data_IF_460257237407
#
_entry.id   IF_460257237407
#
_cell.length_a   1.000
_cell.length_b   1.000
_cell.length_c   1.000
_cell.angle_alpha   90.00
_cell.angle_beta   90.00
_cell.angle_gamma   90.00
#
_symmetry.space_group_name_H-M   'P 1'
#
loop_
_entity.id
_entity.type
_entity.pdbx_description
1 polymer ?
#
# COMPACT_ATOMS: atom_id res chain seq x y z
N UNK A 1 -8.03 3.62 -20.60
CA UNK A 1 -7.96 4.41 -19.76
C UNK A 1 -9.42 4.51 -18.76
N UNK A 2 -9.66 4.78 -17.74
CA UNK A 2 -11.22 4.68 -17.01
C UNK A 2 -11.78 5.68 -17.59
N UNK A 3 -11.61 6.77 -18.12
CA UNK A 3 -12.38 7.89 -18.15
C UNK A 3 -12.62 8.68 -19.49
N UNK A 4 -13.59 9.03 -19.97
CA UNK A 4 -13.93 9.79 -21.16
C UNK A 4 -13.49 11.61 -20.93
N UNK A 5 -13.58 11.76 -20.36
CA UNK A 5 -12.89 13.34 -19.16
C UNK A 5 -12.69 13.58 -18.41
N UNK A 6 -11.26 14.45 -18.21
CA UNK A 6 -10.89 14.31 -16.80
C UNK A 6 -10.58 16.01 -16.72
N UNK A 7 -11.19 16.64 -15.67
CA UNK A 7 -11.68 17.97 -15.36
C UNK A 7 -9.92 18.03 -14.07
N UNK A 8 -9.40 18.91 -14.00
CA UNK A 8 -7.91 19.36 -13.09
C UNK A 8 -8.77 20.35 -12.19
N UNK A 9 -8.93 21.22 -11.44
CA UNK A 9 -8.43 22.15 -10.98
C UNK A 9 -7.81 22.44 -10.05
N UNK A 10 -6.77 23.44 -9.97
CA UNK A 10 -6.01 23.75 -9.51
C UNK A 10 -5.09 24.80 -9.00
N UNK A 11 -4.85 25.50 -7.53
CA UNK A 11 -4.31 26.81 -6.87
C UNK A 11 -3.06 26.62 -6.40
N UNK A 12 -2.13 27.47 -7.00
CA UNK A 12 -0.80 27.01 -5.95
C UNK A 12 -1.02 27.79 -4.54
N UNK A 13 -0.22 27.24 -3.87
CA UNK A 13 0.11 28.23 -2.55
C UNK A 13 0.89 29.20 -2.24
N UNK A 14 1.81 29.62 -3.32
CA UNK A 14 2.00 30.32 -3.52
C UNK A 14 1.12 32.07 -3.36
N UNK A 15 1.93 33.07 -2.83
CA UNK A 15 0.99 34.55 -2.94
C UNK A 15 0.79 34.61 -3.88
N UNK A 16 -0.76 35.23 -3.86
CA UNK A 16 -1.03 36.04 -5.54
C UNK A 16 -1.38 35.01 -7.09
N UNK A 17 -1.29 33.67 -6.31
CA UNK A 17 -1.19 32.70 -7.54
C UNK A 17 -2.77 32.81 -8.10
N UNK A 18 -3.19 32.83 -9.14
CA UNK A 18 -4.43 32.59 -9.73
C UNK A 18 -4.85 30.98 -9.64
N UNK A 19 -6.09 30.13 -9.67
CA UNK A 19 -6.77 28.95 -10.26
C UNK A 19 -6.69 28.81 -11.29
N UNK A 20 -6.27 27.51 -11.70
CA UNK A 20 -6.82 26.94 -13.17
C UNK A 20 -7.37 25.89 -13.34
N UNK A 21 -8.21 26.02 -14.21
CA UNK A 21 -8.90 24.36 -14.89
C UNK A 21 -7.76 24.08 -16.24
N UNK A 22 -7.80 22.41 -16.02
CA UNK A 22 -6.88 21.97 -17.04
C UNK A 22 -7.76 20.82 -17.53
N UNK A 23 -8.60 20.73 -18.88
CA UNK A 23 -9.53 19.78 -19.14
C UNK A 23 -8.50 19.15 -20.14
N UNK A 24 -9.18 17.77 -20.42
CA UNK A 24 -8.62 16.82 -21.68
C UNK A 24 -9.29 15.34 -21.68
N UNK A 25 -9.52 15.07 -22.65
CA UNK A 25 -10.51 13.73 -23.33
C UNK A 25 -9.33 12.72 -23.14
N UNK A 26 -8.26 12.42 -23.07
CA UNK A 26 -7.17 12.17 -23.13
C UNK A 26 -6.36 11.71 -24.52
N UNK A 27 -7.19 12.38 -25.93
CA UNK A 27 -6.89 12.14 -27.17
C UNK A 27 -5.28 12.69 -27.35
N UNK A 28 -4.81 13.63 -26.72
CA UNK A 28 -3.18 14.10 -26.93
C UNK A 28 -3.05 15.13 -26.63
N UNK A 29 -4.61 16.23 -26.41
CA UNK A 29 -4.47 17.47 -26.58
C UNK A 29 -5.61 17.78 -25.14
N UNK A 30 -5.17 19.23 -25.04
CA UNK A 30 -5.54 19.85 -23.42
C UNK A 30 -5.74 21.08 -23.41
N UNK A 31 -6.39 21.80 -22.59
CA UNK A 31 -7.45 23.30 -22.52
C UNK A 31 -6.86 23.74 -21.45
N UNK A 32 -6.20 24.39 -20.94
CA UNK A 32 -6.12 25.16 -19.34
C UNK A 32 -6.79 26.69 -19.79
N UNK A 33 -7.44 27.29 -18.87
CA UNK A 33 -7.96 28.36 -18.58
C UNK A 33 -8.39 28.97 -16.92
N UNK A 34 -7.78 30.26 -17.02
CA UNK A 34 -7.92 30.67 -15.59
C UNK A 34 -9.76 30.26 -15.01
N UNK A 35 -9.58 29.57 -13.79
CA UNK A 35 -10.72 29.32 -13.22
C UNK A 35 -11.39 30.53 -11.54
N UNK A 36 -12.09 31.06 -11.36
CA UNK A 36 -12.44 31.67 -9.88
C UNK A 36 -12.82 30.63 -9.12
N UNK A 37 -13.10 30.86 -7.71
CA UNK A 37 -13.76 29.99 -6.46
C UNK A 37 -12.70 28.46 -5.81
N UNK A 38 -11.25 28.80 -7.27
CA UNK A 38 -10.54 27.10 -6.99
C UNK A 38 -10.18 27.47 -5.41
N UNK A 39 -10.08 26.43 -5.04
CA UNK A 39 -8.88 25.80 -3.38
C UNK A 39 -7.91 25.83 -3.71
N UNK A 40 -6.86 26.61 -2.69
CA UNK A 40 -5.16 26.37 -2.48
C UNK A 40 -5.37 24.66 -2.86
N UNK A 41 -4.74 23.74 -3.76
CA UNK A 41 -4.39 22.39 -3.89
C UNK A 41 -4.94 21.92 -5.25
N UNK A 42 -5.53 20.78 -5.29
CA UNK A 42 -6.01 20.05 -6.61
C UNK A 42 -7.48 19.30 -6.09
N UNK A 43 -7.95 19.78 -7.02
CA UNK A 43 -9.14 19.05 -7.57
C UNK A 43 -9.51 18.42 -8.69
N UNK A 44 -9.46 16.84 -8.50
CA UNK A 44 -9.44 16.19 -9.91
C UNK A 44 -10.66 15.33 -10.07
N UNK A 45 -11.80 15.73 -11.26
CA UNK A 45 -13.01 15.27 -11.89
C UNK A 45 -12.57 14.34 -12.69
N UNK A 46 -13.14 13.14 -12.48
CA UNK A 46 -13.16 12.56 -13.20
C UNK A 46 -14.17 11.65 -14.23
N UNK A 47 -14.79 12.00 -15.12
CA UNK A 47 -15.71 11.73 -16.02
C UNK A 47 -15.23 10.13 -16.53
N UNK A 48 -16.46 8.95 -15.82
CA UNK A 48 -15.87 7.64 -15.90
C UNK A 48 -16.66 7.33 -17.27
N UNK A 49 -16.17 6.47 -17.81
CA UNK A 49 -16.13 5.55 -19.54
C UNK A 49 -17.69 4.77 -18.94
N UNK A 50 -18.41 4.36 -19.69
CA UNK A 50 -19.77 3.50 -19.60
C UNK A 50 -19.30 2.14 -18.70
N UNK A 51 -18.29 1.75 -18.97
CA UNK A 51 -17.71 0.44 -18.60
C UNK A 51 -17.27 0.61 -17.09
N UNK A 52 -16.80 1.85 -17.18
CA UNK A 52 -15.90 1.94 -15.90
C UNK A 52 -17.14 2.50 -14.15
N UNK A 53 -18.38 2.84 -14.34
CA UNK A 53 -19.22 3.16 -13.60
C UNK A 53 -19.11 2.46 -12.31
N UNK A 54 -18.20 1.21 -11.84
CA UNK A 54 -18.55 0.57 -10.80
C UNK A 54 -17.37 1.30 -10.02
N UNK A 55 -16.87 2.64 -10.41
CA UNK A 55 -15.87 3.56 -9.60
C UNK A 55 -16.26 4.68 -9.02
N UNK A 56 -18.00 5.01 -9.26
CA UNK A 56 -18.52 5.53 -8.79
C UNK A 56 -19.63 4.97 -7.37
N UNK A 57 -19.50 3.92 -7.25
CA UNK A 57 -20.42 3.37 -6.35
C UNK A 57 -19.00 3.92 -4.92
N UNK A 58 -19.18 4.11 -3.66
CA UNK A 58 -18.81 4.44 -2.28
C UNK A 58 -18.27 2.65 -1.94
N UNK A 59 -18.70 1.56 -2.11
CA UNK A 59 -18.57 0.66 -1.91
C UNK A 59 -17.05 0.54 -2.43
N UNK A 60 -17.29 -0.10 -4.04
CA UNK A 60 -16.04 -0.27 -4.78
C UNK A 60 -14.63 1.03 -4.49
N UNK A 61 -15.31 1.92 -4.32
CA UNK A 61 -13.98 2.92 -4.01
C UNK A 61 -13.28 2.66 -2.45
N UNK A 62 -14.30 2.40 -1.91
CA UNK A 62 -13.78 2.01 -0.32
C UNK A 62 -12.70 0.68 -0.44
N UNK A 63 -13.19 -0.14 -1.53
CA UNK A 63 -12.39 -1.39 -0.91
C UNK A 63 -11.15 -1.20 -1.64
N UNK A 64 -11.04 -0.04 -2.89
CA UNK A 64 -9.65 0.17 -3.30
C UNK A 64 -8.91 0.68 -2.59
N UNK A 65 -9.49 2.27 -2.22
CA UNK A 65 -9.04 2.98 -1.19
C UNK A 65 -8.42 2.10 0.07
N UNK A 66 -8.97 1.17 0.69
CA UNK A 66 -8.80 0.11 1.50
C UNK A 66 -7.62 -0.70 1.55
N UNK A 67 -7.33 -1.60 0.07
CA UNK A 67 -6.44 -2.32 -0.54
C UNK A 67 -5.23 -1.84 -0.77
N UNK A 68 -5.42 0.06 -1.51
CA UNK A 68 -4.05 0.20 -1.81
C UNK A 68 -3.35 1.79 -1.04
N UNK A 69 -4.52 1.84 0.08
CA UNK A 69 -3.78 3.69 0.52
C UNK A 69 -4.55 3.84 1.82
N UNK A 70 -4.60 2.56 2.67
CA UNK A 70 -4.79 2.81 4.02
C UNK A 70 -4.12 3.36 4.95
N UNK A 71 -2.70 3.17 4.29
CA UNK A 71 -2.13 3.54 5.29
C UNK A 71 -0.61 5.21 5.31
N UNK A 72 -1.66 5.68 3.63
CA UNK A 72 -1.14 7.14 3.83
C UNK A 72 -1.19 7.95 4.70
N UNK A 73 -0.02 9.01 5.03
CA UNK A 73 0.13 9.28 6.39
C UNK A 73 -0.55 10.47 6.39
N UNK A 74 -1.83 11.01 5.55
CA UNK A 74 -2.87 12.27 5.59
C UNK A 74 -4.20 11.58 6.28
N UNK A 75 -4.99 12.04 6.45
CA UNK A 75 -6.47 12.06 6.68
C UNK A 75 -6.97 11.46 5.36
N UNK A 76 -7.44 11.00 5.03
CA UNK A 76 -7.83 10.20 3.56
C UNK A 76 -9.86 10.23 4.05
N UNK A 77 -10.52 11.29 3.26
CA UNK A 77 -12.35 11.23 3.44
C UNK A 77 -12.62 10.32 1.98
N UNK A 78 -13.70 10.14 2.15
CA UNK A 78 -14.70 9.30 1.56
C UNK A 78 -15.91 9.94 1.73
N UNK A 79 -16.84 10.73 0.78
CA UNK A 79 -18.30 10.98 1.14
C UNK A 79 -18.03 11.31 2.50
N UNK A 80 -16.71 12.59 3.08
CA UNK A 80 -17.41 12.96 4.47
C UNK A 80 -16.96 11.96 5.54
N UNK A 81 -16.34 10.73 5.33
CA UNK A 81 -16.12 9.68 6.32
C UNK A 81 -14.62 9.59 6.27
N UNK A 82 -13.70 9.68 7.50
CA UNK A 82 -12.52 8.97 7.44
C UNK A 82 -12.53 7.64 7.43
N UNK A 83 -11.46 7.18 6.42
CA UNK A 83 -11.10 6.29 5.76
C UNK A 83 -9.74 5.52 6.32
N UNK A 84 -8.83 6.30 6.51
CA UNK A 84 -7.39 5.30 6.95
C UNK A 84 -7.41 6.01 8.37
N UNK A 85 -7.57 4.63 9.59
CA UNK A 85 -7.48 4.82 10.97
C UNK A 85 -6.48 3.87 11.34
N UNK A 86 -5.83 3.05 10.57
CA UNK A 86 -4.60 2.25 10.96
C UNK A 86 -3.11 2.99 10.63
N UNK A 87 -2.68 2.93 11.70
CA UNK A 87 -1.27 3.58 11.32
C UNK A 87 -0.22 2.43 10.63
N UNK A 88 0.57 2.56 10.03
CA UNK A 88 1.82 2.09 9.66
C UNK A 88 2.81 1.89 10.39
N UNK A 89 2.27 0.66 11.62
CA UNK A 89 3.28 0.55 12.96
C UNK A 89 4.82 0.26 12.00
N UNK A 90 5.15 -0.65 11.04
CA UNK A 90 6.47 -1.01 10.47
C UNK A 90 7.35 0.07 10.26
N UNK A 91 6.81 1.52 10.20
CA UNK A 91 7.48 2.86 10.04
C UNK A 91 8.20 3.70 11.61
N UNK A 92 7.10 2.75 12.79
CA UNK A 92 7.36 3.59 13.79
C UNK A 92 8.97 2.94 14.90
N UNK A 93 9.39 3.44 15.47
CA UNK A 93 9.83 2.58 16.51
C UNK A 93 9.62 1.63 17.30
N UNK A 94 10.41 0.40 16.94
CA UNK A 94 10.12 -1.08 17.83
C UNK A 94 9.57 -0.74 19.21
N UNK A 95 10.18 -0.09 19.77
CA UNK A 95 9.55 0.37 21.03
C UNK A 95 8.52 1.18 21.49
N UNK A 96 7.80 1.85 20.50
CA UNK A 96 7.07 2.79 20.70
C UNK A 96 5.63 2.00 19.89
N UNK A 97 5.60 0.81 19.69
CA UNK A 97 4.97 -0.22 19.43
C UNK A 97 4.35 -1.22 20.55
N UNK A 98 3.38 -1.39 21.07
CA UNK A 98 2.77 -1.87 22.02
C UNK A 98 2.09 -3.08 21.28
N UNK A 99 2.46 -4.19 22.13
CA UNK A 99 1.78 -5.57 21.85
C UNK A 99 0.49 -5.66 21.72
N UNK A 100 -0.35 -4.71 21.98
CA UNK A 100 -2.23 -4.38 21.42
C UNK A 100 -1.82 -3.99 20.61
N UNK A 101 -0.86 -2.78 19.20
CA UNK A 101 -1.06 -2.48 18.10
C UNK A 101 -0.46 -3.80 17.50
N UNK A 102 0.29 -4.36 18.32
CA UNK A 102 0.35 -5.65 17.12
C UNK A 102 -0.32 -6.91 16.83
N UNK A 103 -1.19 -7.13 18.05
CA UNK A 103 -2.33 -7.69 17.47
C UNK A 103 -3.38 -7.23 16.67
N UNK A 104 -3.38 -6.35 16.90
CA UNK A 104 -4.69 -5.40 15.88
C UNK A 104 -3.78 -5.18 14.34
N UNK A 105 -2.34 -4.84 14.41
CA UNK A 105 -2.09 -4.59 13.04
C UNK A 105 -2.22 -6.50 12.40
N UNK A 106 -1.53 -7.28 13.35
CA UNK A 106 -1.04 -9.46 12.89
C UNK A 106 -3.07 -9.17 12.39
N UNK A 107 -4.03 -9.10 12.96
CA UNK A 107 -4.93 -9.63 12.87
C UNK A 107 -5.75 -8.65 11.24
N UNK A 108 -5.22 -7.92 11.17
CA UNK A 108 -5.36 -6.70 9.60
C UNK A 108 -4.50 -7.44 8.66
N UNK A 109 -3.31 -7.82 8.59
CA UNK A 109 -2.55 -7.81 7.42
C UNK A 109 -2.61 -9.67 7.46
N UNK A 110 -2.91 -10.46 8.59
CA UNK A 110 -3.19 -12.01 8.29
C UNK A 110 -4.72 -12.11 8.31
N UNK A 111 -5.66 -11.28 8.00
CA UNK A 111 -6.96 -11.62 8.25
C UNK A 111 -7.24 -12.96 8.85
N UNK A 112 -6.72 -12.69 10.17
CA UNK A 112 -6.78 -13.97 11.43
C UNK A 112 -7.50 -13.24 12.71
N UNK A 113 -8.53 -14.19 13.20
CA UNK A 113 -9.00 -13.82 14.76
C UNK A 113 -7.90 -14.09 15.77
N UNK A 114 -6.74 -15.15 15.76
CA UNK A 114 -5.53 -15.19 16.39
C UNK A 114 -5.03 -13.95 17.12
N UNK A 115 -3.85 -14.50 17.76
CA UNK A 115 -2.84 -13.48 17.59
C UNK A 115 -1.24 -13.80 17.62
N UNK A 116 -0.82 -13.26 17.52
CA UNK A 116 1.17 -13.58 16.97
C UNK A 116 1.41 -14.75 17.88
N UNK A 117 2.07 -15.63 17.89
CA UNK A 117 3.38 -15.64 19.10
C UNK A 117 4.51 -15.72 18.60
N UNK A 118 4.76 -15.18 17.95
CA UNK A 118 6.01 -14.00 17.70
C UNK A 118 6.22 -13.12 16.88
N UNK A 119 6.68 -11.87 17.12
CA UNK A 119 6.67 -10.48 16.36
C UNK A 119 8.29 -10.78 16.52
N UNK A 120 8.54 -9.69 15.21
CA UNK A 120 9.46 -9.57 15.27
C UNK A 120 9.95 -8.42 14.18
N UNK A 121 9.64 -7.16 14.79
CA UNK A 121 9.69 -5.66 14.11
C UNK A 121 11.06 -5.26 13.59
N UNK A 122 11.83 -5.49 12.51
CA UNK A 122 12.49 -5.29 11.99
C UNK A 122 13.27 -4.18 10.79
N UNK A 123 13.84 -3.30 11.22
CA UNK A 123 14.47 -1.80 10.71
C UNK A 123 15.76 -1.89 9.88
N UNK A 124 16.29 -1.60 9.12
CA UNK A 124 17.57 -1.62 8.68
C UNK A 124 17.72 -0.89 7.63
N UNK A 125 18.77 0.37 7.32
CA UNK A 125 19.17 0.94 5.93
C UNK A 125 20.35 0.50 5.29
N UNK A 126 20.88 -0.52 5.79
CA UNK A 126 21.83 -1.29 5.49
C UNK A 126 21.78 -2.92 5.33
N UNK A 127 22.13 -3.41 4.14
CA UNK A 127 22.45 -3.13 2.55
C UNK A 127 21.05 -2.36 2.16
N UNK A 128 20.41 -2.47 2.29
CA UNK A 128 18.88 -2.05 1.93
C UNK A 128 18.37 -1.28 2.98
N UNK A 129 17.44 -0.49 2.74
CA UNK A 129 16.46 -0.05 3.31
C UNK A 129 15.07 -0.83 3.74
N UNK A 130 15.19 -1.04 4.53
CA UNK A 130 13.94 -2.13 5.14
C UNK A 130 13.36 -1.79 6.61
N UNK A 131 11.94 -1.64 5.93
CA UNK A 131 10.89 -1.19 7.13
C UNK A 131 9.84 -2.87 7.27
N UNK A 132 9.99 -3.62 8.45
CA UNK A 132 9.13 -4.87 8.04
C UNK A 132 8.73 -5.74 9.21
N UNK A 133 7.63 -5.50 9.12
CA UNK A 133 6.99 -6.75 10.83
C UNK A 133 6.93 -7.92 10.21
N UNK A 134 7.24 -9.30 10.76
CA UNK A 134 7.21 -10.71 10.53
C UNK A 134 6.27 -11.06 11.94
N UNK A 135 5.19 -12.06 11.32
CA UNK A 135 4.37 -12.72 12.42
C UNK A 135 4.43 -13.89 12.91
N UNK A 136 4.81 -14.76 13.39
CA UNK A 136 4.15 -16.59 13.69
C UNK A 136 3.09 -16.12 14.10
N UNK A 137 1.49 -17.05 13.29
CA UNK A 137 0.49 -17.03 14.37
C UNK A 137 0.72 -18.16 15.50
N UNK A 138 -0.12 -17.85 16.45
CA UNK A 138 -0.24 -19.01 17.71
C UNK A 138 -1.01 -20.53 17.12
N UNK A 139 -2.54 -19.89 16.21
CA UNK A 139 -3.04 -21.12 15.38
C UNK A 139 -2.05 -21.68 14.61
N UNK A 140 -2.09 -23.25 15.36
CA UNK A 140 -1.25 -24.14 14.24
C UNK A 140 -1.43 -24.56 12.92
N UNK A 141 -1.01 -23.96 11.98
CA UNK A 141 -1.55 -24.71 10.68
C UNK A 141 -2.01 -25.69 10.49
N UNK A 142 -3.25 -25.59 9.16
CA UNK A 142 -3.74 -26.99 9.53
C UNK A 142 -3.22 -27.86 8.62
N UNK A 143 -3.49 -29.25 8.02
CA UNK A 143 -3.00 -30.19 7.18
C UNK A 143 -3.33 -29.38 5.70
N UNK A 144 -4.56 -28.55 5.60
CA UNK A 144 -4.98 -28.31 4.43
C UNK A 144 -4.22 -26.90 3.87
N UNK A 145 -3.97 -26.30 4.99
CA UNK A 145 -2.84 -24.93 4.70
C UNK A 145 -1.69 -25.90 4.54
N UNK A 146 -0.69 -26.51 5.05
CA UNK A 146 0.71 -27.21 4.19
C UNK A 146 0.47 -27.87 3.01
N UNK A 147 -0.73 -28.47 2.86
CA UNK A 147 -1.02 -29.18 1.74
C UNK A 147 -1.23 -28.71 0.32
N UNK A 148 -1.89 -26.93 0.54
CA UNK A 148 -2.05 -25.85 -0.32
C UNK A 148 0.09 -25.38 -0.87
N UNK A 149 0.01 -25.32 -1.83
CA UNK A 149 0.99 -24.39 -2.38
C UNK A 149 1.05 -23.04 -2.52
N UNK A 150 0.26 -22.51 -1.03
CA UNK A 150 0.03 -20.85 -0.44
C UNK A 150 1.25 -20.65 -0.61
N UNK A 151 1.87 -19.79 -1.88
CA UNK A 151 3.03 -18.98 -1.64
C UNK A 151 2.88 -17.78 -0.24
N UNK A 152 3.83 -17.37 -0.45
CA UNK A 152 3.98 -15.73 0.73
C UNK A 152 2.95 -15.30 1.37
N UNK A 153 2.81 -15.10 2.24
CA UNK A 153 1.62 -14.36 3.07
C UNK A 153 2.19 -13.17 3.83
N UNK A 154 3.36 -12.39 3.06
CA UNK A 154 3.39 -11.11 3.46
C UNK A 154 3.62 -10.07 2.65
N UNK A 155 2.78 -8.72 2.89
CA UNK A 155 2.20 -8.01 1.82
C UNK A 155 3.77 -6.78 1.55
N UNK A 156 4.00 -6.68 0.78
CA UNK A 156 5.21 -5.50 0.13
C UNK A 156 4.42 -4.39 -0.23
N UNK A 157 4.98 -3.06 0.66
CA UNK A 157 4.68 -1.43 0.22
C UNK A 157 6.10 -1.50 -0.29
N UNK A 158 6.01 0.06 -0.71
CA UNK A 158 6.96 0.77 -1.04
C UNK A 158 6.44 2.35 -0.21
N UNK A 159 6.63 2.72 0.36
CA UNK A 159 6.85 4.15 0.92
C UNK A 159 4.73 4.54 1.53
N UNK A 160 4.78 3.37 2.20
CA UNK A 160 3.59 3.31 2.43
C UNK A 160 2.21 2.41 1.34
N UNK A 161 2.91 2.89 0.53
CA UNK A 161 1.78 2.10 -0.85
C UNK A 161 2.07 0.47 -1.05
N UNK A 162 0.99 0.30 -0.95
CA UNK A 162 1.07 -1.47 -1.46
C UNK A 162 1.68 -1.93 -2.78
N UNK A 163 2.58 -2.73 -2.97
CA UNK A 163 2.73 -2.94 -4.39
C UNK A 163 2.24 -4.47 -4.78
N UNK A 164 2.33 -5.35 -3.75
CA UNK A 164 1.48 -6.69 -3.80
C UNK A 164 1.30 -7.49 -2.37
N UNK A 165 -0.02 -8.14 -2.37
CA UNK A 165 -0.64 -8.13 -1.15
C UNK A 165 -0.07 -10.12 -0.52
N UNK A 166 0.40 -10.19 -1.69
CA UNK A 166 1.05 -11.78 -1.37
C UNK A 166 2.44 -11.78 -2.11
N UNK A 167 3.58 -11.15 -1.54
CA UNK A 167 4.92 -11.29 -1.91
C UNK A 167 5.69 -12.99 -2.03
N UNK A 168 5.39 -13.61 -3.12
CA UNK A 168 5.90 -14.94 -3.01
C UNK A 168 7.59 -14.59 -3.05
N UNK A 169 8.17 -14.03 -3.42
CA UNK A 169 9.43 -13.89 -4.13
C UNK A 169 10.71 -13.48 -3.06
N UNK A 170 9.83 -12.00 -2.08
CA UNK A 170 10.61 -12.19 -0.78
C UNK A 170 10.86 -13.01 0.22
N UNK A 171 10.27 -13.89 0.36
CA UNK A 171 10.74 -14.63 1.43
C UNK A 171 10.99 -16.33 0.61
N UNK A 172 11.72 -17.39 1.05
CA UNK A 172 12.17 -18.70 0.62
C UNK A 172 10.66 -19.41 0.88
N UNK A 173 10.45 -20.50 0.31
CA UNK A 173 9.09 -21.08 0.44
C UNK A 173 8.87 -21.49 1.57
N UNK A 174 9.90 -22.21 2.54
CA UNK A 174 9.49 -22.98 3.77
C UNK A 174 9.30 -21.90 4.62
N UNK A 175 9.70 -20.57 4.83
CA UNK A 175 9.23 -19.16 5.53
C UNK A 175 7.74 -18.94 5.11
N UNK A 176 6.98 -19.62 4.29
CA UNK A 176 5.46 -19.59 4.22
C UNK A 176 4.38 -19.01 5.09
N UNK A 177 4.64 -19.52 6.40
CA UNK A 177 4.09 -19.45 7.45
C UNK A 177 3.79 -17.86 8.32
N UNK A 178 5.18 -17.49 7.69
CA UNK A 178 5.24 -15.65 8.13
C UNK A 178 3.68 -14.83 7.60
N UNK A 179 3.56 -14.52 8.29
CA UNK A 179 2.80 -13.05 7.92
C UNK A 179 2.99 -11.91 8.49
N UNK A 180 2.68 -11.07 7.72
CA UNK A 180 3.61 -9.32 8.08
C UNK A 180 3.52 -8.50 6.65
N UNK A 181 4.42 -8.25 6.87
CA UNK A 181 4.87 -6.58 5.78
C UNK A 181 6.30 -6.27 5.46
N UNK A 182 6.52 -6.04 4.24
CA UNK A 182 7.77 -5.63 4.59
C UNK A 182 7.74 -4.39 3.16
N UNK A 183 8.47 -2.86 4.29
CA UNK A 183 8.50 -1.97 2.89
C UNK A 183 10.04 -1.72 2.77
N UNK A 184 9.56 -1.49 1.59
CA UNK A 184 11.39 -0.91 1.11
C UNK A 184 11.46 0.17 -0.05
N UNK A 185 11.79 1.09 0.15
CA UNK A 185 12.29 2.18 -0.95
C UNK A 185 13.27 2.07 -2.10
N UNK A 186 14.14 0.74 -1.95
CA UNK A 186 14.82 0.24 -2.81
C UNK A 186 14.22 -0.55 -4.41
N UNK A 187 13.09 -1.04 -3.69
CA UNK A 187 12.67 -1.75 -4.65
C UNK A 187 11.88 -1.05 -5.46
N UNK A 188 13.05 -1.63 -7.06
CA UNK A 188 12.63 -1.04 -8.44
C UNK A 188 11.08 -1.08 -8.69
N UNK A 189 10.28 -0.67 -8.77
CA UNK A 189 8.63 -0.76 -9.17
C UNK A 189 8.75 -0.24 -10.81
N UNK A 190 8.16 -2.00 -11.42
CA UNK A 190 7.71 -1.40 -12.94
C UNK A 190 6.73 -0.03 -13.22
N UNK A 191 6.28 0.14 -14.65
CA UNK A 191 5.84 1.18 -14.52
C UNK A 191 4.36 1.06 -14.41
N UNK A 192 3.89 -0.41 -14.43
CA UNK A 192 2.13 -0.97 -13.81
C UNK A 192 2.67 -0.66 -12.14
N UNK A 193 3.51 -1.03 -11.42
CA UNK A 193 3.59 -0.34 -10.27
C UNK A 193 2.88 -2.10 -9.70
N UNK A 194 2.79 -3.22 -10.07
CA UNK A 194 2.21 -4.45 -9.93
C UNK A 194 2.77 -5.62 -9.92
N UNK A 195 3.83 -5.36 -10.69
CA UNK A 195 4.66 -6.77 -10.97
C UNK A 195 6.21 -6.56 -10.63
N UNK A 196 7.13 -7.20 -9.44
CA UNK A 196 8.14 -7.45 -9.48
C UNK A 196 8.82 -7.67 -10.33
N UNK A 197 9.56 -6.89 -10.93
CA UNK A 197 10.87 -7.64 -11.68
C UNK A 197 11.45 -8.27 -11.00
N UNK A 198 11.53 -9.96 -11.49
CA UNK A 198 12.88 -10.69 -11.09
C UNK A 198 13.99 -9.64 -11.09
N UNK A 199 14.64 -9.27 -10.24
CA UNK A 199 15.85 -8.21 -9.76
C UNK A 199 16.79 -9.21 -9.22
N UNK A 200 17.96 -8.50 -9.21
CA UNK A 200 18.88 -9.03 -8.10
C UNK A 200 18.65 -8.49 -6.36
N UNK A 201 17.86 -7.32 -6.76
CA UNK A 201 17.76 -6.71 -6.03
C UNK A 201 16.46 -7.55 -4.77
N UNK A 202 15.66 -8.01 -5.66
CA UNK A 202 14.91 -9.12 -4.44
C UNK A 202 15.49 -9.94 -3.62
N UNK A 203 16.42 -11.07 -4.61
CA UNK A 203 16.90 -11.64 -4.59
C UNK A 203 17.88 -11.52 -2.96
N UNK A 204 18.34 -10.07 -3.58
CA UNK A 204 19.43 -9.42 -1.75
C UNK A 204 18.20 -9.19 -1.18
N UNK A 205 17.01 -9.04 -0.88
CA UNK A 205 16.39 -8.70 0.27
C UNK A 205 15.79 -10.00 0.63
N UNK A 206 15.43 -10.91 0.02
CA UNK A 206 15.21 -12.25 0.55
C UNK A 206 16.17 -13.10 1.44
N UNK A 207 17.43 -13.20 0.62
CA UNK A 207 18.44 -13.57 1.25
C UNK A 207 18.75 -12.53 2.85
N UNK A 208 18.51 -11.38 3.05
CA UNK A 208 18.60 -10.89 4.17
C UNK A 208 17.76 -10.66 5.08
N UNK A 209 16.82 -11.06 4.38
CA UNK A 209 14.96 -11.86 5.69
C UNK A 209 15.45 -12.84 6.22
N UNK A 210 15.90 -14.03 4.75
CA UNK A 210 15.89 -15.37 5.26
C UNK A 210 16.89 -15.16 6.63
N UNK A 211 18.34 -14.66 6.37
CA UNK A 211 19.46 -14.75 7.67
C UNK A 211 18.59 -14.32 9.04
N UNK A 212 17.87 -12.88 8.70
CA UNK A 212 17.48 -12.50 9.59
C UNK A 212 16.41 -13.50 10.47
N UNK A 213 15.66 -14.19 9.54
CA UNK A 213 14.67 -14.75 10.36
C UNK A 213 14.96 -16.21 11.50
N UNK A 214 15.95 -16.56 10.59
CA UNK A 214 16.58 -17.53 11.28
C UNK A 214 17.41 -17.33 12.67
N UNK A 215 18.14 -15.67 12.88
CA UNK A 215 19.23 -15.54 13.92
C UNK A 215 18.44 -15.22 15.02
#
# INVERSE_FOLDING_TARGET
SLYSEKEVYSRSAAPGSPGYQWLSDGSGVFEIAEASGVRTGTKIIIHLKSDCKEFSSEARVRDVVTKYSNFISFPLYLNGRRMNTLQAIWMMDPKDVGEWQHEEFYRYVAQAHDKPRYILHYKTDAPLNIRSIFYVPDMKPSMFDVSRELGSSVALYSRKVLIQTKATDILPKWLRFIRGVVDSEDIPLNLSRELLQESALIRKLRDVLQQRLIK
#
